data_IF_638169252058
#
_entry.id   IF_638169252058
#
_cell.length_a   1.000
_cell.length_b   1.000
_cell.length_c   1.000
_cell.angle_alpha   90.00
_cell.angle_beta   90.00
_cell.angle_gamma   90.00
#
_symmetry.space_group_name_H-M   'P 1'
#
loop_
_entity.id
_entity.type
_entity.pdbx_description
1 polymer ?
#
# COMPACT_ATOMS: atom_id res chain seq x y z
N UNK A 1 -44.75 -56.78 -0.47
CA UNK A 1 -44.45 -55.37 -0.45
C UNK A 1 -42.99 -55.21 0.43
N UNK A 2 -42.13 -55.27 -0.31
CA UNK A 2 -40.26 -55.95 0.04
C UNK A 2 -39.62 -54.64 -0.60
N UNK A 3 -38.95 -52.81 -0.44
CA UNK A 3 -38.34 -52.85 -1.30
C UNK A 3 -36.45 -52.56 -1.28
N UNK A 4 -36.48 -52.89 -2.83
CA UNK A 4 -34.66 -52.98 -3.00
C UNK A 4 -33.89 -52.09 -2.23
N UNK A 5 -32.97 -52.20 -2.05
CA UNK A 5 -31.74 -51.17 -1.29
C UNK A 5 -31.32 -50.04 -1.97
N UNK A 6 -30.95 -49.13 -0.82
CA UNK A 6 -30.42 -47.90 -0.99
C UNK A 6 -28.73 -47.92 -1.38
N UNK A 7 -28.20 -47.40 -2.39
CA UNK A 7 -26.44 -48.16 -2.79
C UNK A 7 -25.68 -46.75 -2.71
N UNK A 8 -24.67 -46.72 -1.75
CA UNK A 8 -23.96 -45.49 -1.72
C UNK A 8 -22.98 -45.58 -2.99
N UNK A 9 -22.95 -43.86 -3.09
CA UNK A 9 -21.77 -43.55 -3.96
C UNK A 9 -20.67 -42.81 -3.21
N UNK A 10 -19.66 -43.65 -2.96
CA UNK A 10 -18.51 -43.71 -2.77
C UNK A 10 -17.44 -42.68 -3.53
N UNK A 11 -17.07 -41.63 -3.19
CA UNK A 11 -16.41 -40.76 -3.97
C UNK A 11 -15.89 -39.73 -2.62
N UNK A 12 -13.97 -40.35 -1.75
CA UNK A 12 -13.00 -39.96 -1.64
C UNK A 12 -12.74 -39.07 -2.33
N UNK A 13 -12.13 -38.11 -2.29
CA UNK A 13 -11.11 -37.56 -3.15
C UNK A 13 -10.72 -35.97 -2.78
N UNK A 14 -9.43 -35.77 -2.26
CA UNK A 14 -8.97 -34.41 -1.97
C UNK A 14 -8.66 -33.08 -1.46
N UNK A 15 -8.62 -33.00 -0.57
CA UNK A 15 -7.90 -31.57 0.28
C UNK A 15 -7.77 -30.33 -0.61
N UNK A 16 -8.43 -29.51 -0.67
CA UNK A 16 -8.32 -28.32 -0.93
C UNK A 16 -8.35 -27.13 0.13
N UNK A 17 -7.30 -26.83 0.92
CA UNK A 17 -7.31 -26.10 2.02
C UNK A 17 -6.93 -24.52 1.07
N UNK A 18 -8.08 -23.50 1.41
CA UNK A 18 -7.86 -22.04 1.41
C UNK A 18 -8.48 -21.37 2.24
N UNK A 19 -8.10 -21.23 3.38
CA UNK A 19 -8.01 -20.42 4.44
C UNK A 19 -7.67 -19.30 4.18
N UNK A 20 -8.15 -17.95 4.57
CA UNK A 20 -7.77 -16.71 4.86
C UNK A 20 -7.53 -15.81 4.43
N UNK A 21 -8.63 -14.62 4.46
CA UNK A 21 -8.95 -13.20 4.48
C UNK A 21 -8.38 -12.68 3.62
N UNK A 22 -9.10 -11.87 3.30
CA UNK A 22 -8.79 -9.87 2.72
C UNK A 22 -10.24 -9.43 3.29
N UNK A 23 -11.09 -9.78 4.47
CA UNK A 23 -11.83 -8.35 4.66
C UNK A 23 -10.80 -7.02 4.75
N UNK A 24 -10.96 -6.05 3.76
CA UNK A 24 -10.38 -5.06 3.98
C UNK A 24 -11.74 -4.17 3.67
N UNK A 25 -12.06 -3.45 3.92
CA UNK A 25 -13.73 -2.85 4.12
C UNK A 25 -12.71 -1.38 3.25
N UNK A 26 -13.67 -0.84 2.17
CA UNK A 26 -13.20 0.18 1.51
C UNK A 26 -13.74 1.11 2.85
N UNK A 27 -12.85 2.32 2.81
CA UNK A 27 -12.73 3.32 3.26
C UNK A 27 -12.45 4.40 2.56
N UNK A 28 -13.40 4.76 1.23
CA UNK A 28 -13.44 6.36 1.19
C UNK A 28 -14.60 6.65 1.42
N UNK A 29 -14.40 7.67 2.51
CA UNK A 29 -15.06 9.33 2.66
C UNK A 29 -14.66 9.49 3.71
N UNK A 30 -13.61 10.49 3.07
CA UNK A 30 -12.73 11.67 4.67
C UNK A 30 -11.52 12.02 4.72
N UNK A 31 -10.96 12.16 3.14
CA UNK A 31 -9.73 13.04 2.93
C UNK A 31 -9.99 14.23 2.93
N UNK A 32 -11.27 14.39 1.98
CA UNK A 32 -11.52 16.43 1.94
C UNK A 32 -11.23 17.01 2.67
N UNK A 33 -11.70 16.79 4.14
CA UNK A 33 -11.75 18.25 5.06
C UNK A 33 -10.88 17.80 6.37
N UNK A 34 -9.93 17.09 6.49
CA UNK A 34 -8.69 16.55 7.54
C UNK A 34 -7.27 17.82 7.23
N UNK A 35 -7.43 18.51 6.31
CA UNK A 35 -6.33 19.20 5.89
C UNK A 35 -7.01 20.54 5.78
N UNK A 36 -8.24 20.94 6.24
CA UNK A 36 -8.38 22.13 6.54
C UNK A 36 -8.69 22.64 8.20
N UNK A 37 -8.34 21.29 9.64
CA UNK A 37 -8.80 22.00 10.60
C UNK A 37 -7.79 21.08 11.29
N UNK A 38 -6.20 21.57 11.59
CA UNK A 38 -5.37 21.27 12.63
C UNK A 38 -4.54 21.98 12.71
N UNK A 39 -4.72 24.02 13.00
CA UNK A 39 -3.32 24.91 13.14
C UNK A 39 -2.64 24.64 13.86
N UNK A 40 -2.18 23.93 14.19
CA UNK A 40 -1.99 23.73 15.71
C UNK A 40 -0.52 22.61 15.97
N UNK A 41 -0.24 21.70 14.94
CA UNK A 41 0.85 20.70 14.84
C UNK A 41 1.36 20.43 13.85
N UNK A 42 1.46 20.92 12.49
CA UNK A 42 1.98 21.25 11.30
C UNK A 42 2.78 22.52 11.28
N UNK A 43 3.54 23.33 12.61
CA UNK A 43 4.53 24.08 13.02
C UNK A 43 6.05 23.72 12.42
N UNK A 44 6.63 23.60 11.43
CA UNK A 44 7.55 23.46 11.14
C UNK A 44 8.69 22.02 10.65
N UNK A 45 8.90 21.71 9.62
CA UNK A 45 9.69 20.43 9.04
C UNK A 45 10.34 21.47 7.42
N UNK A 46 9.65 22.09 6.94
CA UNK A 46 10.38 22.54 5.76
C UNK A 46 10.23 21.62 4.83
N UNK A 47 10.93 21.97 3.49
CA UNK A 47 11.36 20.41 2.82
C UNK A 47 12.29 19.39 3.38
N UNK A 48 12.10 18.17 3.32
CA UNK A 48 12.58 17.22 3.62
C UNK A 48 13.41 16.70 2.69
N UNK A 49 14.92 16.67 2.75
CA UNK A 49 15.47 16.09 1.64
C UNK A 49 15.38 14.62 2.22
N UNK A 50 15.32 14.00 1.40
CA UNK A 50 15.25 12.04 1.55
C UNK A 50 16.86 11.39 1.29
N UNK A 51 17.06 11.02 2.23
CA UNK A 51 18.89 10.20 2.04
C UNK A 51 17.77 8.92 1.31
N UNK A 52 17.57 8.87 1.43
CA UNK A 52 16.98 7.49 0.35
C UNK A 52 15.50 7.90 -0.46
N UNK A 53 15.37 7.85 -1.75
CA UNK A 53 14.14 8.56 -2.40
C UNK A 53 13.63 7.74 -2.11
N UNK A 54 12.23 8.16 -2.37
CA UNK A 54 10.76 7.08 -2.68
C UNK A 54 11.15 7.09 -3.80
N UNK A 55 10.58 5.76 -4.48
CA UNK A 55 9.88 5.60 -5.72
C UNK A 55 8.55 5.05 -6.01
N UNK A 56 8.30 5.64 -6.82
CA UNK A 56 6.52 5.23 -7.21
C UNK A 56 6.66 4.60 -8.35
N UNK A 57 6.24 3.60 -8.36
CA UNK A 57 6.28 2.46 -9.99
C UNK A 57 4.61 1.59 -9.72
N UNK A 58 3.63 1.46 -11.17
CA UNK A 58 2.66 0.76 -11.04
C UNK A 58 3.01 -0.99 -10.68
N UNK A 59 2.69 -1.41 -10.22
CA UNK A 59 3.05 -3.20 -10.06
C UNK A 59 2.58 -3.60 -10.96
N UNK A 60 3.07 -4.47 -11.55
CA UNK A 60 2.97 -5.89 -12.73
C UNK A 60 2.56 -7.10 -12.75
N UNK A 61 3.10 -7.43 -11.73
CA UNK A 61 2.85 -8.79 -11.33
C UNK A 61 3.26 -8.91 -9.49
N UNK A 62 2.45 -9.67 -9.01
CA UNK A 62 2.59 -9.97 -7.32
C UNK A 62 2.87 -11.49 -7.39
N UNK A 63 3.78 -12.14 -6.66
CA UNK A 63 4.06 -13.31 -6.64
C UNK A 63 4.35 -13.85 -5.09
N UNK A 64 4.28 -14.64 -4.53
CA UNK A 64 4.94 -15.20 -3.13
C UNK A 64 6.32 -15.87 -3.47
N UNK A 65 7.33 -16.01 -2.50
CA UNK A 65 8.51 -15.82 -2.73
C UNK A 65 8.44 -17.18 -3.01
N UNK A 66 9.77 -17.84 -3.90
CA UNK A 66 10.92 -16.72 -3.80
C UNK A 66 11.08 -15.67 -4.69
N UNK A 67 11.69 -14.79 -4.72
CA UNK A 67 11.71 -13.61 -5.95
C UNK A 67 12.50 -13.72 -6.53
N UNK A 68 11.46 -13.65 -7.91
CA UNK A 68 12.46 -13.92 -9.44
C UNK A 68 13.77 -12.69 -9.21
N UNK A 69 14.68 -12.61 -9.79
CA UNK A 69 15.74 -12.00 -9.71
C UNK A 69 15.42 -10.59 -10.11
N UNK A 70 14.30 -10.30 -11.02
CA UNK A 70 13.72 -8.79 -11.19
C UNK A 70 12.75 -8.33 -10.33
N UNK A 71 12.03 -9.22 -9.44
CA UNK A 71 11.01 -8.77 -8.69
C UNK A 71 11.75 -8.06 -6.97
N UNK A 72 11.06 -7.30 -6.62
CA UNK A 72 11.25 -6.88 -5.59
C UNK A 72 10.58 -7.06 -4.77
N UNK A 73 11.17 -7.83 -3.14
CA UNK A 73 10.59 -8.10 -2.00
C UNK A 73 9.27 -7.01 -1.05
N UNK A 74 8.81 -7.12 -0.66
CA UNK A 74 7.95 -6.44 0.03
C UNK A 74 8.46 -6.52 1.18
N UNK A 75 7.98 -5.54 1.97
CA UNK A 75 9.00 -5.23 3.70
C UNK A 75 8.48 -5.96 4.10
N UNK A 76 7.79 -7.20 4.71
CA UNK A 76 7.54 -8.02 4.94
C UNK A 76 7.66 -9.61 4.37
N UNK A 77 8.33 -9.48 3.43
CA UNK A 77 8.96 -10.43 2.55
C UNK A 77 7.88 -11.62 2.44
N UNK A 78 6.89 -11.32 2.23
CA UNK A 78 5.64 -12.56 1.89
C UNK A 78 5.06 -12.22 0.80
N UNK A 79 5.45 -10.98 -0.21
CA UNK A 79 4.66 -10.62 -1.45
C UNK A 79 6.66 -10.87 -2.09
N UNK A 80 6.65 -10.60 -3.38
CA UNK A 80 7.57 -10.26 -4.72
C UNK A 80 6.88 -9.16 -5.81
N UNK A 81 7.30 -8.46 -6.02
CA UNK A 81 6.49 -7.33 -7.00
C UNK A 81 7.24 -7.28 -8.18
N UNK A 82 6.87 -7.29 -9.06
CA UNK A 82 7.43 -7.19 -10.70
C UNK A 82 6.91 -5.78 -11.02
N UNK A 83 7.76 -4.86 -11.45
CA UNK A 83 6.90 -3.66 -11.44
C UNK A 83 6.66 -2.94 -12.86
N UNK A 84 6.12 -2.17 -12.85
CA UNK A 84 5.44 -1.97 -14.74
C UNK A 84 6.61 -0.54 -14.97
N UNK A 85 6.20 -0.14 -16.23
CA UNK A 85 6.99 1.28 -17.02
C UNK A 85 7.13 2.13 -16.33
N UNK A 86 6.02 2.57 -15.65
CA UNK A 86 5.35 4.07 -15.54
C UNK A 86 5.69 3.61 -14.26
N UNK A 87 7.09 5.02 -13.87
CA UNK A 87 7.59 4.98 -12.97
C UNK A 87 7.64 6.87 -12.21
N UNK A 88 7.60 7.28 -10.98
CA UNK A 88 8.44 8.66 -10.40
C UNK A 88 9.04 8.42 -9.41
N UNK A 89 10.37 8.97 -9.05
CA UNK A 89 11.23 9.89 -8.15
C UNK A 89 11.21 10.54 -7.51
N UNK A 90 10.83 10.86 -6.11
CA UNK A 90 10.63 11.86 -5.48
C UNK A 90 12.63 11.73 -4.17
N UNK A 91 13.75 12.64 -4.48
CA UNK A 91 14.53 13.09 -3.33
C UNK A 91 14.16 13.78 -2.25
N UNK A 92 12.45 14.80 -2.39
CA UNK A 92 12.65 15.63 -1.25
C UNK A 92 11.00 15.81 -0.37
N UNK A 93 10.37 16.12 -0.15
CA UNK A 93 9.22 16.54 0.31
C UNK A 93 8.59 17.09 1.23
N UNK A 94 7.67 17.41 0.83
CA UNK A 94 7.26 18.92 2.09
C UNK A 94 7.36 18.37 3.87
N UNK A 95 6.60 16.96 3.82
CA UNK A 95 6.76 16.62 4.91
C UNK A 95 6.99 15.30 5.46
N UNK A 96 7.07 14.22 5.90
CA UNK A 96 7.36 12.82 6.55
C UNK A 96 7.09 12.75 7.84
N UNK A 97 6.13 11.82 8.35
CA UNK A 97 6.39 11.60 9.62
C UNK A 97 5.45 10.54 10.22
N UNK A 98 5.84 9.41 11.50
CA UNK A 98 5.19 8.75 11.85
C UNK A 98 3.94 9.59 12.50
N UNK A 99 2.61 8.46 11.77
CA UNK A 99 1.33 8.89 12.60
C UNK A 99 0.43 7.63 13.00
N UNK A 100 0.22 7.27 14.74
CA UNK A 100 -0.29 6.31 15.08
C UNK A 100 -1.72 6.29 14.93
N UNK A 101 -2.11 4.74 14.97
CA UNK A 101 -3.72 4.56 14.78
C UNK A 101 -4.71 5.58 15.17
N UNK A 102 -5.86 6.53 14.44
CA UNK A 102 -6.81 6.72 14.41
C UNK A 102 -7.93 5.73 13.98
N UNK A 103 -8.74 5.19 14.53
CA UNK A 103 -9.34 4.12 14.65
C UNK A 103 -10.87 4.83 14.48
N UNK A 104 -11.46 6.20 14.49
CA UNK A 104 -12.56 6.94 14.34
C UNK A 104 -12.34 7.27 12.88
N UNK A 105 -11.28 7.49 12.11
CA UNK A 105 -10.91 8.14 11.04
C UNK A 105 -10.82 6.73 9.56
N UNK A 106 -10.54 5.35 10.40
CA UNK A 106 -10.05 4.01 9.52
C UNK A 106 -9.16 3.56 9.62
N UNK A 107 -8.07 4.44 10.37
CA UNK A 107 -6.10 4.05 10.68
C UNK A 107 -6.21 2.91 11.79
N UNK A 108 -6.08 2.08 11.71
CA UNK A 108 -6.01 0.72 12.35
C UNK A 108 -4.67 0.46 13.25
N UNK A 109 -4.07 0.84 12.26
CA UNK A 109 -2.04 0.50 12.59
C UNK A 109 -1.57 2.10 12.62
N UNK A 110 -0.21 1.83 12.82
CA UNK A 110 0.86 3.17 12.46
C UNK A 110 1.03 3.11 10.83
N UNK A 111 1.10 4.42 10.76
CA UNK A 111 1.71 4.71 9.02
C UNK A 111 2.85 5.50 9.09
N UNK A 112 3.48 6.13 7.76
CA UNK A 112 4.18 7.56 7.80
C UNK A 112 2.94 8.24 6.71
N UNK A 113 2.90 9.12 7.42
CA UNK A 113 2.25 10.36 6.49
C UNK A 113 3.57 10.88 5.84
N UNK A 114 3.15 10.86 4.30
CA UNK A 114 3.72 11.81 3.77
C UNK A 114 3.26 12.96 2.84
N UNK A 115 3.70 13.84 2.59
CA UNK A 115 3.15 15.10 1.67
C UNK A 115 4.59 15.30 0.95
N UNK A 116 3.88 15.19 -0.44
CA UNK A 116 5.21 15.83 -1.53
C UNK A 116 5.10 16.80 -1.95
N UNK A 117 6.22 17.60 -3.00
CA UNK A 117 6.47 19.15 -2.76
C UNK A 117 5.54 19.40 -4.19
N UNK A 118 4.31 20.33 -3.81
CA UNK A 118 3.40 21.00 -4.40
C UNK A 118 4.07 20.71 -6.10
N UNK A 119 5.28 20.62 -6.60
CA UNK A 119 5.51 20.45 -7.84
C UNK A 119 5.78 18.76 -8.00
N UNK A 120 5.56 17.94 -7.49
CA UNK A 120 5.28 16.82 -7.76
C UNK A 120 4.28 16.15 -7.76
N UNK A 121 3.24 16.77 -7.03
CA UNK A 121 1.88 16.34 -7.09
C UNK A 121 1.10 16.00 -8.44
N UNK A 122 1.10 17.01 -9.62
CA UNK A 122 0.51 16.21 -10.58
C UNK A 122 1.20 15.26 -11.52
N UNK A 123 2.13 14.96 -11.14
CA UNK A 123 2.95 13.41 -11.86
C UNK A 123 2.46 12.74 -10.51
N UNK A 124 2.95 12.61 -9.08
CA UNK A 124 1.94 11.48 -8.65
C UNK A 124 0.43 10.97 -8.97
N UNK A 125 -0.40 12.16 -9.55
CA UNK A 125 -1.63 12.23 -9.50
C UNK A 125 -1.78 11.22 -11.02
N UNK A 126 -1.31 11.76 -11.96
CA UNK A 126 -1.09 10.71 -13.22
C UNK A 126 -0.67 9.70 -13.18
N UNK A 127 0.72 9.16 -12.39
CA UNK A 127 0.91 7.69 -11.93
C UNK A 127 -0.52 6.88 -11.01
N UNK A 128 -0.99 7.74 -10.03
CA UNK A 128 -2.20 7.23 -9.29
C UNK A 128 -3.63 6.70 -10.40
N UNK A 129 -3.77 7.86 -11.41
CA UNK A 129 -5.30 7.64 -12.00
C UNK A 129 -4.26 6.16 -13.21
N UNK A 130 -3.00 6.35 -13.87
CA UNK A 130 -3.13 4.87 -14.29
C UNK A 130 -3.45 3.72 -13.56
N UNK A 131 -2.80 3.34 -12.21
CA UNK A 131 -3.58 2.41 -11.45
C UNK A 131 -4.75 2.53 -11.12
N UNK A 132 -5.29 3.39 -11.05
CA UNK A 132 -6.60 3.67 -10.74
C UNK A 132 -7.76 3.28 -11.92
N UNK A 133 -7.69 3.74 -12.94
CA UNK A 133 -7.92 2.58 -14.46
C UNK A 133 -8.06 1.71 -14.48
N UNK A 134 -6.78 0.82 -14.08
CA UNK A 134 -7.19 -0.63 -14.10
C UNK A 134 -8.21 -1.06 -12.71
N UNK A 135 -7.58 -0.27 -11.57
CA UNK A 135 -8.58 -0.73 -10.49
C UNK A 135 -10.04 -0.99 -11.05
N UNK A 136 -10.53 0.11 -11.76
CA UNK A 136 -11.92 0.66 -12.19
C UNK A 136 -11.98 -0.91 -13.25
N UNK A 137 -11.36 -1.56 -13.55
CA UNK A 137 -11.72 -2.73 -14.33
C UNK A 137 -11.29 -3.87 -13.59
N UNK A 138 -10.60 -4.21 -12.86
CA UNK A 138 -10.48 -5.44 -12.09
C UNK A 138 -9.74 -5.01 -10.39
N UNK A 139 -10.22 -4.67 -9.26
CA UNK A 139 -10.32 -4.27 -8.07
C UNK A 139 -8.78 -5.15 -7.61
N UNK A 140 -8.70 -6.52 -8.25
CA UNK A 140 -7.72 -7.26 -7.65
C UNK A 140 -6.25 -7.57 -8.43
N UNK A 141 -6.19 -7.03 -10.16
CA UNK A 141 -5.28 -6.69 -10.49
C UNK A 141 -4.26 -6.57 -10.04
N UNK A 142 -2.74 -6.73 -10.65
CA UNK A 142 -1.58 -6.21 -10.23
C UNK A 142 -1.74 -4.77 -10.81
N UNK A 143 -1.98 -4.54 -11.47
CA UNK A 143 -1.98 -3.66 -12.30
C UNK A 143 -2.81 -2.00 -11.23
N UNK A 144 -3.97 -2.58 -10.68
CA UNK A 144 -4.56 -1.77 -9.49
C UNK A 144 -3.43 -1.05 -8.77
N UNK A 145 -2.47 -1.65 -8.22
CA UNK A 145 -1.55 -1.08 -7.12
C UNK A 145 -0.69 -0.26 -7.63
N UNK A 146 -0.03 0.50 -6.69
CA UNK A 146 0.85 1.34 -6.71
C UNK A 146 1.64 1.26 -5.69
N UNK A 147 3.08 0.52 -6.46
CA UNK A 147 4.28 -0.03 -5.13
C UNK A 147 4.68 1.35 -4.52
N UNK A 148 5.02 1.88 -3.59
CA UNK A 148 5.94 3.39 -2.82
C UNK A 148 7.13 1.83 -2.37
N UNK A 149 8.18 2.52 -2.96
CA UNK A 149 9.66 1.81 -2.42
C UNK A 149 10.58 3.25 -2.14
N UNK A 150 11.29 2.01 -1.18
CA UNK A 150 12.48 2.84 0.07
C UNK A 150 13.18 1.59 0.43
N UNK A 151 14.45 2.14 0.27
CA UNK A 151 15.90 0.95 0.54
C UNK A 151 15.70 -0.01 -0.08
N UNK A 152 15.55 -0.03 -1.31
CA UNK A 152 15.31 -1.58 -2.27
C UNK A 152 14.32 -2.59 -2.02
N UNK A 153 13.18 -1.90 -1.60
CA UNK A 153 12.25 -2.64 -1.07
C UNK A 153 10.62 -2.20 -1.33
N UNK A 154 10.09 -2.69 -1.37
CA UNK A 154 8.27 -2.38 -1.50
C UNK A 154 7.89 -1.96 -0.25
N UNK A 155 7.43 -0.98 -0.12
CA UNK A 155 7.67 -0.25 1.44
C UNK A 155 5.78 -0.61 1.63
N UNK A 156 5.12 -0.39 0.84
CA UNK A 156 3.57 -0.86 0.44
C UNK A 156 3.21 -0.61 -1.05
N UNK A 157 2.19 -1.54 -1.09
CA UNK A 157 2.16 -1.45 -2.97
C UNK A 157 0.23 -1.31 -2.68
N UNK A 158 -0.83 -0.36 -2.50
CA UNK A 158 -1.86 -0.14 -2.03
C UNK A 158 -2.33 -0.39 -3.50
N UNK A 159 -3.95 -0.33 -3.24
CA UNK A 159 -4.62 -0.76 -4.43
C UNK A 159 -5.13 0.36 -4.59
N UNK A 160 -5.03 1.51 -5.92
CA UNK A 160 -5.75 2.76 -5.88
C UNK A 160 -7.16 2.87 -6.32
N UNK A 161 -7.56 2.62 -5.56
CA UNK A 161 -9.59 2.37 -5.14
C UNK A 161 -10.28 3.84 -5.37
N UNK A 162 -8.58 5.45 -5.97
CA UNK A 162 -9.05 6.88 -6.18
C UNK A 162 -7.65 7.23 -7.08
N UNK A 163 -7.70 8.17 -7.50
CA UNK A 163 -6.90 9.10 -8.12
C UNK A 163 -6.55 10.01 -6.69
N UNK A 164 -5.23 10.39 -6.29
CA UNK A 164 -4.31 11.15 -5.25
C UNK A 164 -4.13 12.50 -6.16
N UNK A 165 -4.79 13.58 -5.60
CA UNK A 165 -4.52 15.00 -6.36
C UNK A 165 -3.81 16.18 -5.56
N UNK A 166 -3.87 15.50 -4.63
CA UNK A 166 -3.46 16.25 -3.23
C UNK A 166 -1.70 16.16 -2.93
N UNK A 167 -0.99 15.08 -3.61
CA UNK A 167 -0.08 15.00 -3.06
C UNK A 167 0.59 14.35 -1.84
N UNK A 168 -0.76 14.22 -0.97
CA UNK A 168 -1.21 13.66 0.25
C UNK A 168 -1.23 12.38 0.75
N UNK A 169 0.12 11.44 1.22
CA UNK A 169 -0.78 9.87 0.55
C UNK A 169 0.01 9.28 2.33
N UNK A 170 -0.39 8.12 2.73
CA UNK A 170 0.10 7.43 3.69
C UNK A 170 0.75 5.88 3.35
N UNK A 171 1.89 5.13 4.07
CA UNK A 171 2.74 4.30 3.94
C UNK A 171 2.20 3.53 4.92
N UNK A 172 1.63 2.43 5.14
CA UNK A 172 1.30 1.64 5.74
C UNK A 172 0.97 0.15 5.26
N UNK A 173 0.91 -0.70 6.05
CA UNK A 173 0.65 -2.40 6.09
C UNK A 173 0.16 -2.97 7.16
N UNK A 174 0.39 -4.52 7.62
CA UNK A 174 -0.22 -4.96 8.41
C UNK A 174 0.16 -4.57 9.76
N UNK A 175 -0.56 -4.36 10.86
CA UNK A 175 -0.37 -4.02 11.83
C UNK A 175 1.02 -4.78 13.24
N UNK A 176 0.76 -5.97 12.77
CA UNK A 176 2.54 -6.63 13.22
C UNK A 176 3.77 -6.14 12.78
N UNK A 177 3.21 -5.37 11.77
CA UNK A 177 4.57 -5.30 10.75
C UNK A 177 5.05 -3.47 10.93
N UNK A 178 3.31 -2.87 10.67
CA UNK A 178 3.28 -1.42 11.23
C UNK A 178 3.40 -1.20 12.60
N UNK A 179 4.13 -1.56 13.07
CA UNK A 179 4.47 -1.00 14.80
C UNK A 179 5.24 0.54 14.68
N UNK A 180 4.84 0.94 15.99
CA UNK A 180 5.31 2.65 16.07
C UNK A 180 7.05 2.49 15.93
N UNK A 181 7.83 1.56 16.35
CA UNK A 181 9.03 1.39 16.28
C UNK A 181 9.48 1.45 14.85
N UNK A 182 8.85 0.23 13.77
CA UNK A 182 9.12 0.38 12.67
C UNK A 182 8.85 1.28 11.86
N UNK A 183 7.95 2.45 12.19
CA UNK A 183 6.97 3.70 11.47
C UNK A 183 8.22 4.21 12.06
N UNK A 184 8.57 4.43 12.60
CA UNK A 184 9.78 5.33 13.12
C UNK A 184 11.00 5.17 12.79
N UNK A 185 11.34 4.15 12.89
CA UNK A 185 12.92 3.98 11.84
C UNK A 185 12.63 3.97 10.67
N UNK A 186 11.45 3.88 10.31
CA UNK A 186 11.39 4.17 8.56
C UNK A 186 11.48 5.32 7.88
N UNK A 187 11.08 6.42 9.30
CA UNK A 187 11.24 7.77 8.82
C UNK A 187 12.46 8.28 8.94
N UNK A 188 13.56 7.22 10.14
CA UNK A 188 14.63 7.66 10.61
C UNK A 188 15.18 7.13 9.40
N UNK A 189 15.16 6.31 8.66
CA UNK A 189 16.09 5.61 7.17
C UNK A 189 15.57 6.45 6.13
N UNK A 190 14.68 6.73 5.96
CA UNK A 190 14.30 7.70 4.97
C UNK A 190 14.72 9.47 4.90
N UNK A 191 14.98 9.55 6.21
CA UNK A 191 15.29 11.04 6.05
C UNK A 191 17.05 11.39 6.49
N UNK A 192 17.50 10.33 7.37
CA UNK A 192 18.63 10.60 7.83
C UNK A 192 18.91 11.35 9.01
N UNK A 193 17.64 11.35 9.36
CA UNK A 193 17.45 11.61 11.16
C UNK A 193 16.78 10.89 12.32
#
# INVERSE_FOLDING_TARGET
MTPPPSGPPSGVRVFAVLLVVAAVFAVIIGATLYFTHEDKAAKGLGPVALRTPLRFQQVAEAAPPPCKPDALPAADAKTCYLLGTATMTVGQVEGIRAQGPDPKNGRTGWSVVVALHPADAPRFAALSEQAHREYQRSPSAPGAGLAIIGDGRVLSAPQMAGVITSGNFDISGPPEQFTREYVTDLVHRLTGR
#
